data_IF_315803474217
#
_entry.id   IF_315803474217
#
_cell.length_a   1.000
_cell.length_b   1.000
_cell.length_c   1.000
_cell.angle_alpha   90.00
_cell.angle_beta   90.00
_cell.angle_gamma   90.00
#
_symmetry.space_group_name_H-M   'P 1'
#
loop_
_entity.id
_entity.type
_entity.pdbx_description
1 polymer ?
#
# COMPACT_ATOMS: atom_id res chain seq x y z
N UNK A 1 -7.05 -6.09 1.16
CA UNK A 1 -5.70 -5.82 0.94
C UNK A 1 -4.76 -6.82 1.07
N UNK A 2 -3.88 -7.14 0.29
CA UNK A 2 -3.01 -8.36 0.45
C UNK A 2 -1.83 -8.06 0.37
N UNK A 3 -0.58 -8.45 1.21
CA UNK A 3 0.85 -8.53 1.35
C UNK A 3 0.84 -9.85 0.60
N UNK A 4 2.47 -9.04 -0.29
CA UNK A 4 3.06 -9.82 -1.01
C UNK A 4 4.19 -10.08 -0.28
N UNK A 5 4.75 -11.56 0.24
CA UNK A 5 5.99 -11.64 0.40
C UNK A 5 6.94 -12.88 0.01
N UNK A 6 8.26 -12.44 -0.19
CA UNK A 6 8.61 -13.55 -0.67
C UNK A 6 9.58 -14.62 0.30
N UNK A 7 10.18 -15.68 -0.44
CA UNK A 7 10.83 -16.80 0.46
C UNK A 7 11.44 -16.68 1.65
N UNK A 8 11.80 -15.45 2.49
CA UNK A 8 12.82 -14.78 3.56
C UNK A 8 11.65 -14.39 4.53
N UNK A 9 10.52 -14.11 4.02
CA UNK A 9 9.47 -13.60 4.68
C UNK A 9 9.64 -12.30 4.60
N UNK A 10 10.18 -11.29 3.45
CA UNK A 10 10.05 -10.14 3.35
C UNK A 10 9.21 -9.84 2.92
N UNK A 11 8.24 -8.69 3.24
CA UNK A 11 6.92 -8.14 2.77
C UNK A 11 7.47 -7.30 1.65
N UNK A 12 7.14 -7.72 0.13
CA UNK A 12 7.77 -7.10 -1.56
C UNK A 12 6.79 -5.85 -1.76
N UNK A 13 5.64 -6.18 -1.81
CA UNK A 13 4.30 -5.13 -1.91
C UNK A 13 3.06 -5.82 -1.14
N UNK A 14 2.47 -4.70 -1.28
CA UNK A 14 1.18 -4.53 -0.86
C UNK A 14 0.02 -4.24 -1.87
N UNK A 15 -0.97 -4.95 -2.39
CA UNK A 15 -1.64 -5.05 -3.34
C UNK A 15 -3.13 -4.58 -2.76
N UNK A 16 -4.01 -3.70 -3.66
CA UNK A 16 -5.35 -3.50 -3.60
C UNK A 16 -6.21 -5.36 -3.23
N UNK A 17 -6.10 -6.01 -4.16
CA UNK A 17 -6.64 -7.12 -4.75
C UNK A 17 -5.38 -8.07 -5.22
N UNK A 18 -5.47 -9.71 -4.81
CA UNK A 18 -4.54 -10.51 -5.53
C UNK A 18 -3.92 -10.56 -6.99
N UNK A 19 -4.53 -10.02 -8.02
CA UNK A 19 -4.27 -10.09 -9.43
C UNK A 19 -2.80 -8.65 -9.27
N UNK A 20 -3.20 -7.15 -8.22
CA UNK A 20 -1.98 -6.50 -8.33
C UNK A 20 -0.86 -7.05 -7.74
N UNK A 21 -0.93 -7.78 -6.92
CA UNK A 21 0.27 -8.86 -6.21
C UNK A 21 0.66 -9.89 -7.95
N UNK A 22 0.21 -10.19 -8.14
CA UNK A 22 0.49 -11.42 -9.20
C UNK A 22 1.44 -10.41 -10.24
N UNK A 23 1.05 -8.99 -11.19
CA UNK A 23 1.39 -8.43 -11.56
C UNK A 23 2.60 -7.60 -11.18
N UNK A 24 2.46 -7.47 -10.31
CA UNK A 24 3.87 -7.10 -9.39
C UNK A 24 4.90 -8.13 -9.16
N UNK A 25 4.81 -9.45 -8.99
CA UNK A 25 5.45 -10.36 -9.21
C UNK A 25 6.31 -10.92 -10.47
N UNK A 26 4.89 -10.97 -11.46
CA UNK A 26 5.38 -10.96 -12.98
C UNK A 26 6.60 -9.81 -13.23
N UNK A 27 6.40 -8.90 -12.55
CA UNK A 27 7.15 -7.59 -13.51
C UNK A 27 8.70 -7.57 -12.75
N UNK A 28 8.82 -8.52 -11.55
CA UNK A 28 10.23 -8.40 -10.98
C UNK A 28 10.59 -10.23 -11.31
N UNK A 29 9.99 -10.66 -11.65
CA UNK A 29 10.26 -11.92 -12.30
C UNK A 29 10.10 -12.85 -10.99
N UNK A 30 9.99 -12.32 -9.55
CA UNK A 30 9.29 -13.11 -8.48
C UNK A 30 8.63 -14.15 -8.80
N UNK A 31 9.03 -15.24 -8.42
CA UNK A 31 8.10 -17.05 -8.44
C UNK A 31 7.07 -17.24 -7.64
N UNK A 32 6.00 -17.07 -8.07
CA UNK A 32 4.54 -17.06 -6.81
C UNK A 32 4.96 -17.93 -6.58
N UNK A 33 5.40 -19.70 -6.81
CA UNK A 33 5.74 -20.73 -5.93
C UNK A 33 5.99 -20.20 -4.63
N UNK A 34 7.19 -19.32 -4.54
CA UNK A 34 8.26 -19.13 -3.55
C UNK A 34 7.67 -17.86 -2.60
N UNK A 35 6.68 -17.34 -3.41
CA UNK A 35 5.97 -16.17 -2.41
C UNK A 35 4.64 -16.70 -1.64
N UNK A 36 4.68 -15.73 -0.29
CA UNK A 36 3.15 -16.39 0.21
C UNK A 36 2.21 -14.96 0.25
N UNK A 37 0.77 -14.83 0.09
CA UNK A 37 0.01 -14.16 0.10
C UNK A 37 -1.01 -14.05 1.34
N UNK A 38 -1.10 -12.89 1.93
CA UNK A 38 -1.63 -12.62 2.91
C UNK A 38 -2.64 -11.79 2.66
N UNK A 39 -3.73 -11.54 3.59
CA UNK A 39 -4.82 -10.89 3.55
C UNK A 39 -4.22 -9.81 4.75
N UNK A 40 -4.19 -8.58 4.20
CA UNK A 40 -4.23 -7.28 5.48
C UNK A 40 -5.01 -6.63 5.11
N UNK A 41 -5.41 -5.84 6.55
CA UNK A 41 -6.80 -5.03 7.01
C UNK A 41 -6.52 -4.25 6.58
N UNK A 42 -7.64 -3.51 5.74
CA UNK A 42 -8.07 -2.21 5.37
C UNK A 42 -7.90 -1.09 6.20
N UNK A 43 -6.40 -0.27 5.83
CA UNK A 43 -6.09 1.16 6.76
C UNK A 43 -7.63 1.86 7.04
N UNK A 44 -8.21 1.74 8.15
CA UNK A 44 -9.06 2.53 8.50
C UNK A 44 -8.40 3.92 9.00
N UNK A 45 -9.16 5.14 8.10
CA UNK A 45 -9.23 6.46 8.03
C UNK A 45 -9.02 6.80 9.45
N UNK A 46 -7.23 7.46 10.18
CA UNK A 46 -7.22 7.69 11.27
C UNK A 46 -7.65 9.35 11.39
N UNK A 47 -8.81 9.33 12.18
CA UNK A 47 -9.20 10.19 12.80
C UNK A 47 -8.05 11.87 13.44
N UNK A 48 -7.26 12.37 12.37
CA UNK A 48 -6.18 12.96 12.48
C UNK A 48 -7.08 14.54 12.67
N UNK A 49 -7.30 15.04 13.87
CA UNK A 49 -7.72 16.11 14.00
C UNK A 49 -6.82 17.49 12.87
N UNK A 50 -7.36 17.52 11.81
CA UNK A 50 -6.67 18.38 10.83
C UNK A 50 -6.31 19.89 11.57
N UNK A 51 -5.62 19.97 12.30
CA UNK A 51 -5.27 21.32 12.53
C UNK A 51 -5.04 22.09 11.12
N UNK A 52 -6.26 23.33 11.00
CA UNK A 52 -6.30 23.93 10.17
C UNK A 52 -4.96 24.70 10.02
N UNK A 53 -4.15 24.46 8.79
CA UNK A 53 -3.45 25.56 8.74
C UNK A 53 -4.30 26.66 7.69
N UNK A 54 -4.71 27.65 8.71
CA UNK A 54 -5.09 29.02 8.19
C UNK A 54 -4.03 29.98 7.04
N UNK A 55 -4.26 29.24 5.97
CA UNK A 55 -3.29 30.06 5.02
C UNK A 55 -4.03 31.47 5.29
N UNK A 56 -3.05 32.03 5.31
CA UNK A 56 -3.08 33.66 5.07
C UNK A 56 -3.92 34.01 3.73
N UNK A 57 -4.96 34.31 3.95
CA UNK A 57 -5.75 34.94 2.59
C UNK A 57 -4.74 35.86 2.17
N UNK A 58 -4.00 35.57 0.62
CA UNK A 58 -3.61 36.53 0.13
C UNK A 58 -4.53 37.54 -0.35
N UNK A 59 -4.69 39.05 0.17
CA UNK A 59 -5.48 39.95 -0.12
C UNK A 59 -4.44 40.52 -1.39
N UNK A 60 -4.72 40.08 -2.66
CA UNK A 60 -4.61 41.35 -3.63
C UNK A 60 -5.81 41.62 -4.46
N UNK A 61 -5.93 43.27 -4.35
CA UNK A 61 -6.36 44.31 -5.01
C UNK A 61 -7.34 44.56 -6.13
#
# INVERSE_FOLDING_TARGET
>A
MHGLYDHEGILRFIGLDREACIAYADLFDLSLTHCSMLDLPVPLPLAVRARRLMLPEASSS
#
